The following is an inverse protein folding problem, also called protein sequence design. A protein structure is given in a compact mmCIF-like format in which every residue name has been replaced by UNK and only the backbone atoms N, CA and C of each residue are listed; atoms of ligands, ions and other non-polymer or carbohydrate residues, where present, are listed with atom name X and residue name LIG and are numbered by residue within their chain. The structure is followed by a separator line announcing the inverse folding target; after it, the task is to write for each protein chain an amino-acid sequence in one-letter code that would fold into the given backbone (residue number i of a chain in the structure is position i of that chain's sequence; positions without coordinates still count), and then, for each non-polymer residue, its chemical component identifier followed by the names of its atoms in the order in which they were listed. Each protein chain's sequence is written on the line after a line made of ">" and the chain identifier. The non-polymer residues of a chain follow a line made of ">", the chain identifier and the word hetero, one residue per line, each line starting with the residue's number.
data_IF_305217341773
#
_entry.id   IF_305217341773
#
_cell.length_a   1.000
_cell.length_b   1.000
_cell.length_c   1.000
_cell.angle_alpha   90.00
_cell.angle_beta   90.00
_cell.angle_gamma   90.00
#
_symmetry.space_group_name_H-M   'P 1'
#
loop_
_entity.id
_entity.type
_entity.pdbx_description
1 polymer ?
#
# COMPACT_ATOMS: atom_id res chain seq x y z
N UNK A 1 -21.67 -13.12 -0.86
CA UNK A 1 -20.38 -13.00 -1.23
C UNK A 1 -20.76 -11.41 -2.01
N UNK A 2 -19.70 -10.27 -1.23
CA UNK A 2 -19.37 -9.35 -1.88
C UNK A 2 -19.01 -9.08 -3.50
N UNK A 3 -19.81 -8.16 -4.32
CA UNK A 3 -19.26 -8.20 -5.99
C UNK A 3 -18.36 -7.23 -5.87
N UNK A 4 -17.17 -8.26 -6.14
CA UNK A 4 -15.96 -6.73 -5.85
C UNK A 4 -16.07 -6.41 -7.43
N UNK A 5 -16.38 -4.98 -7.99
CA UNK A 5 -16.22 -4.10 -9.15
C UNK A 5 -14.88 -4.42 -10.01
N UNK A 6 -14.71 -4.39 -11.15
CA UNK A 6 -13.73 -4.18 -11.63
C UNK A 6 -13.14 -3.15 -11.62
N UNK A 7 -11.76 -3.24 -11.52
CA UNK A 7 -11.05 -1.83 -10.84
C UNK A 7 -10.08 -2.10 -12.57
N UNK A 8 -9.81 -0.01 -12.84
CA UNK A 8 -8.91 0.03 -13.89
C UNK A 8 -7.45 -0.01 -13.45
N UNK A 9 -6.37 -0.50 -13.86
CA UNK A 9 -5.19 -0.43 -13.30
C UNK A 9 -4.57 0.66 -13.90
N UNK A 10 -4.02 1.50 -13.36
CA UNK A 10 -3.35 2.94 -14.00
C UNK A 10 -2.34 2.33 -14.83
N UNK A 11 -1.29 1.85 -14.84
CA UNK A 11 0.03 1.23 -15.06
C UNK A 11 -0.36 0.13 -16.59
N UNK A 12 -1.32 -0.52 -16.03
CA UNK A 12 -2.14 -1.03 -17.63
C UNK A 12 -2.37 -0.47 -18.30
N UNK A 13 -3.01 0.44 -18.08
CA UNK A 13 -3.65 1.37 -19.05
C UNK A 13 -2.59 2.84 -19.78
N UNK A 14 -1.36 3.00 -18.55
CA UNK A 14 -0.31 3.32 -19.20
C UNK A 14 0.34 2.20 -20.81
N UNK A 15 0.48 0.91 -20.49
CA UNK A 15 0.99 0.36 -21.31
C UNK A 15 0.21 0.57 -22.63
N UNK A 16 -1.53 0.50 -22.28
CA UNK A 16 -1.91 0.26 -23.78
C UNK A 16 -2.16 1.55 -24.16
N UNK A 17 -1.34 2.83 -23.84
CA UNK A 17 -1.84 4.09 -24.78
C UNK A 17 0.05 3.85 -25.26
N UNK A 18 0.61 3.63 -24.48
CA UNK A 18 2.64 3.84 -24.92
C UNK A 18 2.61 2.90 -26.28
N UNK A 19 1.58 1.75 -26.12
CA UNK A 19 1.59 0.68 -27.77
C UNK A 19 0.72 1.76 -28.68
N UNK A 20 -0.24 2.44 -28.36
CA UNK A 20 -0.96 3.38 -29.32
C UNK A 20 0.10 4.59 -30.00
N UNK A 21 0.52 4.96 -29.42
CA UNK A 21 1.86 6.02 -29.13
C UNK A 21 3.05 5.04 -30.21
N UNK A 22 3.39 4.08 -30.11
CA UNK A 22 4.63 3.36 -30.82
C UNK A 22 3.99 3.43 -32.35
N UNK A 23 2.56 2.60 -31.96
CA UNK A 23 1.63 2.38 -33.66
C UNK A 23 1.79 3.55 -34.37
N UNK A 24 1.79 5.02 -33.75
CA UNK A 24 1.55 6.20 -34.54
C UNK A 24 2.89 6.38 -34.70
N UNK A 25 4.10 6.50 -34.17
CA UNK A 25 5.26 6.36 -34.90
C UNK A 25 5.53 5.30 -35.84
N UNK A 26 5.50 3.94 -35.82
CA UNK A 26 5.38 3.17 -36.87
C UNK A 26 4.79 3.71 -38.06
N UNK A 27 3.35 4.31 -37.98
CA UNK A 27 2.41 4.37 -39.23
C UNK A 27 3.28 5.49 -39.90
N UNK A 28 4.22 6.49 -39.22
CA UNK A 28 4.40 7.77 -39.96
C UNK A 28 5.72 6.91 -40.83
N UNK A 29 6.43 6.48 -40.09
CA UNK A 29 7.95 5.27 -40.62
C UNK A 29 7.42 4.86 -42.22
N UNK A 30 5.76 4.31 -42.17
CA UNK A 30 5.52 3.12 -42.91
C UNK A 30 4.60 4.64 -44.28
N UNK A 31 4.77 5.71 -44.13
CA UNK A 31 4.53 7.10 -44.83
C UNK A 31 2.81 6.54 -44.58
N UNK A 32 2.34 5.78 -43.53
CA UNK A 32 0.91 5.74 -43.57
C UNK A 32 -0.19 6.61 -42.55
N UNK A 33 -0.18 7.91 -43.12
CA UNK A 33 -0.29 9.56 -42.54
C UNK A 33 -1.75 9.29 -42.02
N UNK A 34 -2.61 8.58 -42.48
CA UNK A 34 -4.06 8.22 -42.07
C UNK A 34 -4.10 7.77 -40.85
N UNK A 35 -3.39 6.48 -40.48
CA UNK A 35 -3.31 5.70 -39.69
C UNK A 35 -2.37 6.11 -38.70
N UNK A 36 -1.61 6.66 -39.02
CA UNK A 36 -0.72 7.91 -37.92
C UNK A 36 -2.08 9.13 -36.97
N UNK A 37 -2.08 9.78 -38.05
CA UNK A 37 -3.11 10.44 -37.11
C UNK A 37 -4.66 9.81 -36.43
N UNK A 38 -4.81 8.39 -36.61
CA UNK A 38 -5.67 7.77 -35.96
C UNK A 38 -5.51 6.99 -34.98
N UNK A 39 -3.99 7.06 -34.46
CA UNK A 39 -3.53 6.20 -33.81
C UNK A 39 -2.59 7.16 -32.53
N UNK A 40 -2.39 8.59 -33.17
CA UNK A 40 -2.14 9.68 -32.41
C UNK A 40 -3.24 9.91 -31.54
N UNK A 41 -4.68 10.34 -32.38
CA UNK A 41 -5.48 10.93 -31.93
C UNK A 41 -5.95 9.67 -30.66
N UNK A 42 -5.75 8.35 -30.98
CA UNK A 42 -6.01 7.65 -30.00
C UNK A 42 -5.21 7.28 -28.75
N UNK A 43 -4.54 7.98 -29.02
CA UNK A 43 -3.39 7.94 -28.00
C UNK A 43 -3.12 8.90 -27.22
N UNK A 44 -3.70 10.18 -27.69
CA UNK A 44 -3.94 10.93 -26.70
C UNK A 44 -5.25 11.21 -26.04
N UNK A 45 -6.21 10.76 -26.51
CA UNK A 45 -7.23 10.80 -25.64
C UNK A 45 -7.19 9.69 -24.58
N UNK A 46 -6.50 8.72 -25.10
CA UNK A 46 -6.04 7.80 -23.28
C UNK A 46 -5.38 7.96 -22.47
N UNK A 47 -4.08 8.81 -22.88
CA UNK A 47 -3.46 9.85 -22.16
C UNK A 47 -4.38 11.09 -21.38
N UNK A 48 -5.27 11.66 -21.47
CA UNK A 48 -6.15 12.43 -21.10
C UNK A 48 -7.19 11.68 -20.24
N UNK A 49 -7.54 10.67 -21.01
CA UNK A 49 -8.62 9.75 -20.12
C UNK A 49 -7.73 9.44 -18.82
N UNK A 50 -6.36 8.66 -18.65
CA UNK A 50 -5.59 8.48 -17.68
C UNK A 50 -4.93 9.46 -16.76
N UNK A 51 -4.72 10.64 -17.32
CA UNK A 51 -4.10 11.79 -16.49
C UNK A 51 -5.71 11.98 -15.67
N UNK A 52 -6.90 12.16 -15.95
CA UNK A 52 -8.12 12.20 -15.27
C UNK A 52 -8.69 11.53 -14.19
N UNK A 53 -8.14 10.18 -13.98
CA UNK A 53 -8.92 8.90 -13.51
C UNK A 53 -8.11 8.85 -12.97
N UNK A 54 -6.61 8.33 -12.91
CA UNK A 54 -5.57 7.83 -12.81
C UNK A 54 -4.83 8.44 -11.14
N UNK A 55 -4.97 9.95 -11.62
CA UNK A 55 -3.91 11.20 -10.65
C UNK A 55 -5.50 11.34 -9.70
N UNK A 56 -4.88 11.10 -8.21
CA UNK A 56 -5.53 11.98 -7.11
C UNK A 56 -5.21 12.94 -6.62
N UNK A 57 -6.11 14.17 -6.43
CA UNK A 57 -5.71 15.22 -6.43
C UNK A 57 -5.81 15.44 -4.97
N UNK A 58 -6.20 14.80 -4.24
CA UNK A 58 -6.14 15.12 -2.77
C UNK A 58 -5.19 14.69 -2.06
N UNK A 59 -4.75 13.14 -2.61
CA UNK A 59 -2.91 12.65 -2.24
C UNK A 59 -1.74 13.35 -3.05
N UNK A 60 -2.59 14.35 -4.18
CA UNK A 60 -1.47 14.96 -5.36
C UNK A 60 -0.33 13.80 -5.75
N UNK A 61 -0.96 12.62 -5.96
CA UNK A 61 -0.57 11.70 -6.68
C UNK A 61 -1.11 10.68 -7.61
N UNK A 62 -0.34 9.81 -8.96
CA UNK A 62 -1.12 8.65 -9.39
C UNK A 62 -0.80 7.97 -8.23
N UNK A 63 -2.49 6.84 -8.38
CA UNK A 63 -2.95 5.99 -7.76
C UNK A 63 -3.07 4.49 -8.74
N UNK A 64 -3.05 2.80 -7.89
CA UNK A 64 -2.37 1.86 -8.78
C UNK A 64 -3.94 1.26 -9.43
N UNK A 65 -4.89 2.04 -8.77
CA UNK A 65 -6.59 2.17 -9.42
C UNK A 65 -7.14 3.18 -9.92
N UNK A 66 -7.85 3.21 -10.96
CA UNK A 66 -8.68 4.52 -11.40
C UNK A 66 -9.63 5.15 -10.15
N UNK A 67 -9.82 6.19 -10.04
CA UNK A 67 -9.97 7.10 -8.39
C UNK A 67 -10.06 5.77 -6.76
N UNK A 68 -8.89 5.93 -7.55
CA UNK A 68 -7.84 4.85 -6.06
C UNK A 68 -7.82 5.83 -5.15
N UNK A 69 -6.99 4.93 -4.44
CA UNK A 69 -6.22 6.42 -3.15
C UNK A 69 -4.64 5.14 -2.62
N UNK A 70 -4.44 4.02 -2.93
CA UNK A 70 -3.03 3.12 -2.69
C UNK A 70 -2.72 3.40 -4.04
N UNK A 71 -1.43 3.91 -3.60
CA UNK A 71 -0.07 3.94 -4.71
C UNK A 71 1.12 2.83 -4.65
N UNK A 72 1.10 2.10 -5.88
CA UNK A 72 1.66 0.84 -5.47
C UNK A 72 3.24 1.03 -6.65
N UNK A 73 4.32 -0.03 -6.65
CA UNK A 73 5.01 -0.04 -6.90
C UNK A 73 5.24 -0.35 -8.61
N UNK A 74 4.11 -0.15 -9.47
CA UNK A 74 4.11 -0.37 -10.56
C UNK A 74 4.31 1.24 -11.52
N UNK A 75 3.47 2.41 -10.49
CA UNK A 75 3.78 3.32 -10.62
C UNK A 75 5.14 4.10 -10.92
N UNK A 76 6.02 3.39 -10.36
CA UNK A 76 7.81 4.56 -10.30
C UNK A 76 8.08 3.75 -12.05
N UNK A 77 7.46 3.22 -12.61
CA UNK A 77 7.71 2.67 -13.86
C UNK A 77 6.73 3.92 -15.07
N UNK A 78 6.25 4.66 -14.35
CA UNK A 78 5.73 5.68 -15.34
C UNK A 78 6.56 6.86 -16.17
N UNK A 79 7.77 7.15 -15.36
CA UNK A 79 8.71 8.34 -16.22
C UNK A 79 9.54 7.25 -17.15
N UNK A 80 9.64 5.98 -16.89
CA UNK A 80 10.56 4.81 -17.53
C UNK A 80 9.46 4.52 -19.22
N UNK A 81 8.62 4.32 -18.64
CA UNK A 81 7.24 4.42 -20.08
C UNK A 81 7.15 5.57 -20.76
N UNK A 82 7.80 6.63 -19.83
CA UNK A 82 7.78 8.17 -21.07
C UNK A 82 6.30 8.53 -21.37
N UNK A 83 5.65 8.06 -19.88
CA UNK A 83 3.95 8.73 -19.37
C UNK A 83 3.87 10.18 -18.59
N UNK A 84 4.88 10.60 -18.15
CA UNK A 84 5.41 11.64 -17.43
C UNK A 84 7.02 11.74 -16.89
N UNK A 85 7.46 13.40 -17.41
CA UNK A 85 8.48 13.32 -16.89
C UNK A 85 9.27 12.97 -15.78
N UNK A 86 10.18 12.54 -15.20
CA UNK A 86 10.98 12.29 -14.08
C UNK A 86 10.92 13.36 -13.14
N UNK A 87 11.15 14.49 -14.00
CA UNK A 87 10.80 16.03 -13.30
C UNK A 87 9.52 16.50 -12.73
N UNK A 88 8.68 15.72 -13.22
CA UNK A 88 7.34 16.38 -13.10
C UNK A 88 6.93 16.29 -11.63
N UNK A 89 6.45 17.20 -10.97
CA UNK A 89 6.23 17.09 -9.52
C UNK A 89 5.14 16.30 -8.92
N UNK A 90 3.99 16.17 -9.96
CA UNK A 90 3.22 14.42 -9.60
C UNK A 90 4.05 13.65 -9.36
N UNK A 91 5.26 13.66 -10.09
CA UNK A 91 5.65 11.98 -10.68
C UNK A 91 6.20 12.15 -9.11
N UNK A 92 7.45 13.14 -8.68
CA UNK A 92 8.06 12.73 -7.68
C UNK A 92 7.08 13.04 -5.86
N UNK A 93 6.03 13.72 -6.19
CA UNK A 93 4.70 13.33 -5.35
C UNK A 93 4.36 11.49 -5.25
N UNK A 94 4.35 10.80 -5.97
CA UNK A 94 4.25 9.70 -6.36
C UNK A 94 5.22 8.87 -5.75
N UNK A 95 6.76 9.04 -6.07
CA UNK A 95 7.40 8.54 -5.42
C UNK A 95 7.45 8.94 -4.06
N UNK A 96 7.56 10.21 -3.53
CA UNK A 96 7.26 10.44 -1.66
C UNK A 96 5.74 9.41 -1.40
N UNK A 97 5.08 9.55 -1.91
CA UNK A 97 3.82 8.44 -1.17
C UNK A 97 4.20 7.01 -1.21
N UNK A 98 4.69 6.45 -2.15
CA UNK A 98 5.11 5.34 -1.98
C UNK A 98 5.89 4.88 -1.08
N UNK A 99 7.08 6.13 -1.02
CA UNK A 99 8.17 5.69 0.49
C UNK A 99 7.34 5.77 2.17
N UNK A 100 6.34 6.61 1.81
CA UNK A 100 5.63 6.69 3.03
C UNK A 100 4.42 5.74 3.21
N UNK A 101 3.89 4.98 1.91
CA UNK A 101 2.70 3.75 2.23
C UNK A 101 3.91 2.24 2.87
N UNK A 102 4.91 2.36 2.21
CA UNK A 102 5.98 1.00 2.01
C UNK A 102 6.35 1.37 3.96
N UNK A 103 6.82 2.57 4.57
CA UNK A 103 7.16 2.59 5.56
C UNK A 103 6.17 2.65 6.53
N UNK A 104 5.00 2.86 6.68
CA UNK A 104 4.11 2.40 7.47
C UNK A 104 4.03 1.09 7.52
N UNK A 105 4.41 -0.13 6.30
CA UNK A 105 4.04 -1.39 6.40
C UNK A 105 4.92 -2.07 6.65
N UNK A 106 6.40 -1.61 6.81
CA UNK A 106 7.08 -2.46 7.77
C UNK A 106 7.23 -2.12 9.46
N UNK A 107 6.75 -1.30 10.25
CA UNK A 107 6.62 -0.89 11.34
C UNK A 107 5.45 -1.75 11.80
N UNK A 108 4.40 -1.55 11.72
CA UNK A 108 3.25 -2.11 12.41
C UNK A 108 3.78 -4.02 12.27
N UNK A 109 3.85 -4.49 11.62
CA UNK A 109 4.13 -6.21 11.82
C UNK A 109 5.08 -6.58 12.34
N UNK A 110 6.50 -6.06 12.13
CA UNK A 110 7.48 -6.36 12.47
C UNK A 110 7.24 -6.24 14.38
N UNK A 111 6.78 -4.88 14.55
CA UNK A 111 6.98 -4.53 15.72
C UNK A 111 6.16 -5.16 17.09
N UNK A 112 4.76 -5.17 16.32
CA UNK A 112 3.82 -5.99 17.04
C UNK A 112 4.24 -7.48 17.49
N UNK A 113 4.71 -8.19 16.13
CA UNK A 113 5.43 -9.76 15.87
C UNK A 113 6.75 -9.62 17.43
N UNK A 114 7.54 -8.42 17.12
CA UNK A 114 8.41 -8.64 17.93
C UNK A 114 8.25 -8.28 19.24
N UNK A 115 7.33 -7.20 19.98
CA UNK A 115 6.64 -7.25 20.79
C UNK A 115 5.85 -8.58 21.98
N UNK A 116 5.11 -9.32 20.89
CA UNK A 116 4.61 -10.58 21.00
C UNK A 116 5.83 -11.39 21.38
N UNK A 117 6.69 -11.07 20.55
CA UNK A 117 7.73 -12.80 20.88
C UNK A 117 8.17 -12.52 22.01
N UNK A 118 8.66 -11.05 22.53
CA UNK A 118 9.19 -10.91 23.82
C UNK A 118 8.55 -10.99 24.80
N UNK A 119 7.07 -10.73 24.96
CA UNK A 119 6.14 -11.14 25.74
C UNK A 119 6.02 -12.67 25.96
N UNK A 120 6.30 -13.80 25.13
CA UNK A 120 6.26 -15.08 25.18
C UNK A 120 7.76 -15.46 25.84
N UNK A 121 8.62 -14.80 25.82
CA UNK A 121 10.03 -15.19 26.30
C UNK A 121 10.02 -14.55 27.63
N UNK A 122 9.15 -14.03 28.34
CA UNK A 122 9.50 -13.89 29.84
C UNK A 122 8.48 -14.21 30.36
N UNK A 123 8.20 -15.57 29.90
CA UNK A 123 7.11 -16.59 30.56
C UNK A 123 7.88 -18.52 30.53
N UNK A 124 9.05 -18.59 30.00
CA UNK A 124 9.51 -19.45 30.24
C UNK A 124 11.32 -19.46 30.86
N UNK A 125 11.19 -19.74 31.96
CA UNK A 125 12.40 -20.19 32.83
C UNK A 125 12.05 -21.77 33.99
N UNK A 126 12.45 -22.71 33.52
CA UNK A 126 11.66 -23.83 34.49
C UNK A 126 13.21 -24.01 35.47
N UNK A 127 12.83 -24.17 36.97
CA UNK A 127 14.19 -24.81 37.80
C UNK A 127 12.74 -25.52 39.20
N UNK A 128 12.46 -26.96 38.60
CA UNK A 128 12.05 -27.68 39.45
C UNK A 128 13.05 -27.42 40.29
N UNK A 129 12.61 -28.33 41.93
CA UNK A 129 13.33 -28.71 42.88
C UNK A 129 11.64 -28.72 44.34
N UNK A 130 11.33 -29.94 44.08
CA UNK A 130 10.25 -30.32 44.96
C UNK A 130 11.21 -30.94 46.08
N UNK A 131 11.66 -30.87 47.60
CA UNK A 131 10.12 -31.73 47.86
C UNK A 131 9.63 -30.99 49.73
N UNK A 132 9.00 -30.79 49.95
CA UNK A 132 7.81 -31.34 51.60
C UNK A 132 7.29 -30.52 52.16
N UNK A 133 6.11 -30.20 52.53
CA UNK A 133 5.71 -29.76 53.81
C UNK A 133 4.71 -28.42 54.26
N UNK A 134 3.54 -29.17 54.87
CA UNK A 134 3.19 -28.14 55.67
C UNK A 134 1.98 -26.93 55.69
N UNK A 135 1.06 -26.69 55.11
CA UNK A 135 0.11 -26.27 55.80
C UNK A 135 -0.21 -25.10 56.18
N UNK A 136 -1.12 -24.40 55.74
CA UNK A 136 -2.27 -23.41 56.23
C UNK A 136 -1.84 -22.26 56.98
N UNK A 137 -1.85 -20.88 56.44
CA UNK A 137 -1.99 -19.34 57.11
C UNK A 137 -1.79 -18.38 56.12
N UNK A 138 -2.85 -18.57 55.24
CA UNK A 138 -2.80 -17.04 54.59
C UNK A 138 -4.46 -16.57 54.02
N UNK A 139 -5.11 -17.35 54.70
CA UNK A 139 -6.83 -16.66 53.94
C UNK A 139 -7.48 -16.14 55.26
N UNK A 140 -6.38 -15.29 56.17
CA UNK A 140 -7.17 -14.44 57.09
C UNK A 140 -6.95 -12.90 56.42
N UNK A 141 -6.06 -12.37 55.88
CA UNK A 141 -5.69 -11.00 55.82
C UNK A 141 -6.62 -10.36 54.11
N UNK A 142 -7.59 -11.31 53.50
CA UNK A 142 -7.96 -10.87 52.42
C UNK A 142 -9.95 -10.43 52.71
N UNK A 143 -10.18 -10.74 54.20
CA UNK A 143 -11.76 -10.96 54.48
C UNK A 143 -11.64 -9.94 55.50
N UNK A 144 -10.46 -9.35 56.30
CA UNK A 144 -10.87 -7.62 56.94
C UNK A 144 -10.69 -7.26 55.87
N UNK A 145 -10.46 -6.74 55.25
CA UNK A 145 -10.04 -5.37 54.15
C UNK A 145 -11.65 -5.25 53.41
N UNK A 146 -12.94 -6.04 53.23
CA UNK A 146 -13.96 -5.74 52.64
C UNK A 146 -14.86 -5.50 53.77
N UNK A 147 -14.99 -5.94 55.23
CA UNK A 147 -15.37 -4.94 55.86
C UNK A 147 -15.74 -3.72 56.01
N UNK A 148 -14.42 -3.56 56.08
CA UNK A 148 -13.88 -1.41 56.31
C UNK A 148 -14.40 -0.63 54.77
N UNK A 149 -14.92 -1.60 53.62
CA UNK A 149 -14.94 -0.79 52.54
C UNK A 149 -16.69 -0.35 52.64
N UNK A 150 -17.39 -0.81 53.63
CA UNK A 150 -18.29 -0.72 53.50
C UNK A 150 -19.58 -0.26 54.94
N UNK A 151 -18.88 0.89 55.46
CA UNK A 151 -19.23 1.75 56.18
C UNK A 151 -18.84 2.91 55.97
#
# INVERSE_FOLDING_TARGET
>A
VAKRLPLVHTFSSVLCWAAAERIAQVSERLEQHEKKLQWWSRAKYMRETILTHAYNPHRQTFTTHWKGHSVGPSLLRLAEVGFISGSDVRFANTVRAFEQDAAMTCTCSYSALVSASLQLHCSQDPHTHEPGGSKDSTNKQQQQQQQQRQR
#
